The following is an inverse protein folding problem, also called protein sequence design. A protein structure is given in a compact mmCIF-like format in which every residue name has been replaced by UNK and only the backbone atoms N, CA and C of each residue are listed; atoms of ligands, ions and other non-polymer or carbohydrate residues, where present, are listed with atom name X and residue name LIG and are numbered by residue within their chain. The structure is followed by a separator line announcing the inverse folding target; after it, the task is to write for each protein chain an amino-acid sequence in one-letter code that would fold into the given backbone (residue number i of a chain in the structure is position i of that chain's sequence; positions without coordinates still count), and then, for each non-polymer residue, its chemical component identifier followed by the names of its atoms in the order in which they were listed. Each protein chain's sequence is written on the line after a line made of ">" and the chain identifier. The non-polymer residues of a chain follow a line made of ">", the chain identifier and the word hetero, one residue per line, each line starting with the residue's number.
data_IF_828519009063
#
_entry.id   IF_828519009063
#
_cell.length_a   1.000
_cell.length_b   1.000
_cell.length_c   1.000
_cell.angle_alpha   90.00
_cell.angle_beta   90.00
_cell.angle_gamma   90.00
#
_symmetry.space_group_name_H-M   'P 1'
#
loop_
_entity.id
_entity.type
_entity.pdbx_description
1 polymer ?
#
# COMPACT_ATOMS: atom_id res chain seq x y z
N UNK A 1 -1.04 11.49 -27.17
CA UNK A 1 -0.41 10.32 -26.73
C UNK A 1 0.75 10.70 -25.68
N UNK A 2 1.85 11.27 -25.80
CA UNK A 2 2.55 11.26 -24.82
C UNK A 2 1.97 12.22 -23.14
N UNK A 3 1.16 13.06 -23.38
CA UNK A 3 0.64 13.73 -22.78
C UNK A 3 -0.20 12.76 -21.14
N UNK A 4 -0.71 11.70 -22.91
CA UNK A 4 -1.50 10.97 -22.02
C UNK A 4 -0.99 9.71 -21.11
N UNK A 5 0.07 9.22 -21.55
CA UNK A 5 0.69 8.35 -21.03
C UNK A 5 1.13 8.68 -19.80
N UNK A 6 1.83 10.16 -19.97
CA UNK A 6 2.42 10.94 -18.75
C UNK A 6 1.83 10.98 -17.22
N UNK A 7 -0.02 11.04 -18.26
CA UNK A 7 -0.85 11.42 -16.91
C UNK A 7 -1.13 9.91 -16.00
N UNK A 8 -1.03 8.81 -17.10
CA UNK A 8 -1.48 7.52 -16.48
C UNK A 8 -0.39 7.07 -15.37
N UNK A 9 0.98 7.36 -15.91
CA UNK A 9 1.93 7.03 -14.71
C UNK A 9 1.89 7.90 -13.55
N UNK A 10 1.90 9.10 -14.03
CA UNK A 10 1.37 10.10 -12.63
C UNK A 10 0.52 9.76 -11.59
N UNK A 11 -0.63 9.24 -12.13
CA UNK A 11 -1.74 8.64 -11.08
C UNK A 11 -1.51 7.29 -10.80
N UNK A 12 -0.46 6.52 -11.04
CA UNK A 12 -0.17 5.20 -11.02
C UNK A 12 0.70 5.37 -9.79
N UNK A 13 1.37 5.96 -9.79
CA UNK A 13 2.12 6.92 -8.48
C UNK A 13 1.97 7.36 -7.36
N UNK A 14 0.41 8.20 -7.77
CA UNK A 14 -0.11 8.61 -6.71
C UNK A 14 -1.34 7.68 -5.97
N UNK A 15 -1.28 6.35 -6.64
CA UNK A 15 -2.24 5.19 -6.27
C UNK A 15 -0.91 4.37 -5.21
N UNK A 16 0.33 4.34 -5.84
CA UNK A 16 1.31 3.69 -4.80
C UNK A 16 1.56 4.40 -3.54
N UNK A 17 1.81 5.84 -3.76
CA UNK A 17 1.97 6.54 -2.73
C UNK A 17 0.83 6.71 -1.27
N UNK A 18 -0.61 6.43 -2.61
CA UNK A 18 -1.57 6.48 -1.53
C UNK A 18 -1.22 4.67 -0.16
N UNK A 19 -0.83 4.24 -0.85
CA UNK A 19 -0.78 2.79 -0.18
C UNK A 19 0.45 2.90 0.25
N UNK A 20 1.28 3.81 0.22
CA UNK A 20 2.71 4.07 0.93
C UNK A 20 2.24 4.49 2.75
N UNK A 21 1.89 5.40 2.18
CA UNK A 21 0.74 6.11 3.47
C UNK A 21 0.14 5.31 4.70
N UNK A 22 -0.66 4.49 4.14
CA UNK A 22 -1.64 3.56 4.63
C UNK A 22 -0.60 3.02 5.47
N UNK A 23 -0.15 2.06 4.78
CA UNK A 23 0.81 1.37 5.45
C UNK A 23 1.92 1.93 6.46
N UNK A 24 2.28 3.09 6.23
CA UNK A 24 2.84 3.79 7.22
C UNK A 24 2.04 3.82 8.14
N UNK A 25 0.81 4.31 8.39
CA UNK A 25 -0.02 4.62 9.27
C UNK A 25 -0.37 3.22 10.08
N UNK A 26 -0.21 2.02 9.31
CA UNK A 26 -0.57 1.04 10.02
C UNK A 26 0.59 0.66 10.76
N UNK A 27 1.86 0.97 10.37
CA UNK A 27 3.28 0.52 11.27
C UNK A 27 3.58 1.28 12.22
N UNK A 28 2.98 2.48 12.00
CA UNK A 28 3.17 3.75 13.19
C UNK A 28 2.45 3.44 14.42
N UNK A 29 1.25 3.47 14.10
CA UNK A 29 0.22 2.75 15.15
C UNK A 29 0.20 1.67 15.77
N UNK A 30 0.81 0.49 15.49
CA UNK A 30 0.81 -0.61 15.77
C UNK A 30 2.27 -0.80 16.44
N UNK A 31 3.63 -0.62 15.84
CA UNK A 31 4.84 -0.87 16.36
C UNK A 31 5.57 0.90 16.74
N UNK A 32 5.02 1.85 16.36
CA UNK A 32 5.52 3.38 16.61
C UNK A 32 6.87 3.59 16.12
N UNK A 33 6.94 2.70 14.71
CA UNK A 33 8.24 2.80 13.93
C UNK A 33 7.80 4.03 12.45
N UNK A 34 8.65 4.57 12.04
CA UNK A 34 8.57 5.37 10.93
C UNK A 34 9.33 4.52 9.90
N UNK A 35 8.87 3.99 8.51
CA UNK A 35 9.52 3.18 7.94
C UNK A 35 10.24 3.93 6.89
N UNK A 36 11.63 3.36 6.57
CA UNK A 36 12.47 4.32 5.99
C UNK A 36 12.26 3.96 4.55
N UNK A 37 12.10 2.72 4.06
CA UNK A 37 12.21 1.70 2.32
C UNK A 37 10.98 1.23 2.38
N UNK A 38 11.19 0.88 0.95
CA UNK A 38 10.51 -0.45 0.60
C UNK A 38 10.29 -2.02 1.28
N UNK A 39 11.50 -1.93 1.22
CA UNK A 39 12.14 -3.00 2.28
C UNK A 39 11.71 -3.08 3.24
N UNK A 40 12.01 -2.06 4.37
CA UNK A 40 11.08 -2.11 5.31
C UNK A 40 9.64 -2.18 5.89
N UNK A 41 9.66 -1.23 5.30
CA UNK A 41 7.68 -1.27 4.70
C UNK A 41 7.71 -2.57 4.69
N UNK A 42 8.33 -3.80 3.75
CA UNK A 42 7.68 -5.39 3.58
C UNK A 42 8.04 -5.91 4.85
N UNK A 43 9.34 -5.86 5.51
CA UNK A 43 9.19 -6.78 6.77
C UNK A 43 9.03 -6.12 8.16
N UNK A 44 8.31 -5.15 8.27
CA UNK A 44 7.32 -4.33 9.42
C UNK A 44 5.96 -5.11 8.65
N UNK A 45 5.40 -5.17 8.34
CA UNK A 45 4.70 -5.79 7.40
C UNK A 45 4.66 -7.42 7.37
N UNK A 46 5.82 -8.15 7.27
CA UNK A 46 5.74 -9.68 7.77
C UNK A 46 5.37 -9.24 9.26
N UNK A 47 6.52 -8.59 10.36
CA UNK A 47 6.31 -8.38 11.51
C UNK A 47 4.72 -8.11 12.14
N UNK A 48 4.07 -7.53 11.41
CA UNK A 48 2.57 -7.39 11.93
C UNK A 48 1.42 -8.39 11.63
N UNK A 49 2.49 -9.45 10.63
CA UNK A 49 1.28 -10.58 10.28
C UNK A 49 1.44 -11.80 11.26
N UNK A 50 2.46 -11.44 11.65
CA UNK A 50 3.36 -12.30 13.08
C UNK A 50 2.17 -12.02 13.93
N UNK A 51 2.02 -10.98 14.21
CA UNK A 51 2.02 -10.28 15.73
C UNK A 51 0.29 -10.08 15.76
N UNK A 52 -0.79 -10.20 14.83
CA UNK A 52 -1.57 -9.69 14.81
C UNK A 52 -2.41 -10.93 13.56
N UNK A 53 -3.56 -11.32 14.13
CA UNK A 53 -4.30 -12.90 13.18
C UNK A 53 -4.95 -12.11 11.89
N UNK A 54 -6.10 -10.56 12.53
CA UNK A 54 -6.66 -10.00 11.26
C UNK A 54 -5.79 -9.28 10.44
N UNK A 55 -4.46 -8.91 10.40
CA UNK A 55 -3.28 -8.68 9.81
C UNK A 55 -3.00 -9.64 8.85
N UNK A 56 -2.82 -10.63 9.46
CA UNK A 56 -2.47 -11.74 8.56
C UNK A 56 -3.11 -12.17 7.89
N UNK A 57 -4.31 -12.65 8.19
CA UNK A 57 -5.31 -12.83 7.12
C UNK A 57 -5.57 -12.22 5.85
N UNK A 58 -5.57 -10.29 6.32
CA UNK A 58 -5.44 -9.70 5.22
C UNK A 58 -4.33 -9.69 4.13
N UNK A 59 -3.64 -10.26 4.37
CA UNK A 59 -1.91 -10.17 3.75
C UNK A 59 -1.65 -9.13 3.18
N UNK A 60 -1.85 -8.02 4.03
CA UNK A 60 -0.99 -7.09 3.90
C UNK A 60 -0.10 -6.86 3.40
N UNK A 61 1.06 -7.24 3.56
CA UNK A 61 2.34 -7.79 3.01
C UNK A 61 2.40 -8.13 1.73
N UNK A 62 1.98 -9.05 0.97
CA UNK A 62 1.76 -9.67 -0.25
C UNK A 62 1.03 -8.63 -1.21
N UNK A 63 0.25 -7.96 -0.70
CA UNK A 63 -1.17 -7.09 -0.89
C UNK A 63 -0.33 -5.58 -1.29
N UNK A 64 0.84 -5.10 -0.81
CA UNK A 64 1.31 -4.14 -0.75
C UNK A 64 2.51 -4.33 -1.47
N UNK A 65 3.43 -5.49 -1.54
CA UNK A 65 4.34 -6.04 -3.11
C UNK A 65 3.77 -5.97 -3.85
N UNK A 66 2.47 -6.59 -4.20
CA UNK A 66 1.60 -6.45 -5.50
C UNK A 66 1.61 -5.42 -5.75
N UNK A 67 1.29 -4.07 -5.36
CA UNK A 67 0.68 -2.63 -5.74
C UNK A 67 2.27 -2.16 -6.05
N UNK A 68 3.33 -2.16 -4.97
CA UNK A 68 4.99 -1.62 -5.58
C UNK A 68 5.04 -2.25 -7.50
N UNK A 69 4.97 -3.73 -7.46
CA UNK A 69 4.94 -4.22 -8.62
C UNK A 69 4.54 -3.35 -9.94
N UNK A 70 3.11 -3.23 -9.87
CA UNK A 70 1.63 -2.89 -10.88
C UNK A 70 1.92 -1.52 -10.74
N UNK A 71 2.11 -0.53 -9.80
CA UNK A 71 1.67 0.97 -10.04
C UNK A 71 2.83 1.19 -9.64
N UNK A 72 4.55 1.52 -9.34
CA UNK A 72 5.37 1.84 -9.42
C UNK A 72 6.23 1.21 -9.94
N UNK A 73 6.53 0.22 -10.44
CA UNK A 73 7.64 -0.73 -11.01
C UNK A 73 7.15 -0.70 -12.87
N UNK A 74 5.86 -0.97 -12.58
CA UNK A 74 5.92 -1.59 -13.83
C UNK A 74 5.29 -0.12 -14.66
N UNK A 75 4.23 0.61 -14.27
CA UNK A 75 3.12 1.30 -14.68
C UNK A 75 4.37 2.70 -14.76
N UNK A 76 4.88 3.04 -13.22
CA UNK A 76 5.22 4.59 -13.23
C UNK A 76 6.79 4.41 -13.46
N UNK A 77 7.64 3.29 -13.04
CA UNK A 77 9.28 3.59 -13.94
C UNK A 77 9.33 2.87 -15.34
N UNK A 78 8.73 1.43 -15.61
CA UNK A 78 8.88 0.79 -17.07
C UNK A 78 8.04 1.93 -18.18
N UNK A 79 7.03 2.36 -17.50
CA UNK A 79 5.68 3.16 -18.64
C UNK A 79 4.92 1.85 -19.17
N UNK A 80 5.31 0.93 -18.87
CA UNK A 80 3.95 -0.20 -19.29
C UNK A 80 2.85 0.41 -18.78
N UNK A 81 1.68 0.58 -19.78
CA UNK A 81 0.15 0.89 -19.45
C UNK A 81 -0.56 -0.18 -19.89
N UNK A 82 -0.93 -0.78 -19.16
CA UNK A 82 -2.30 -1.66 -18.93
C UNK A 82 -3.12 -0.91 -18.59
N UNK A 83 -4.34 -0.11 -19.38
CA UNK A 83 -5.33 0.48 -18.45
C UNK A 83 -6.82 -0.29 -17.39
N UNK A 84 -6.44 -1.84 -18.00
CA UNK A 84 -7.61 -2.70 -17.42
C UNK A 84 -6.90 -3.02 -16.12
N UNK A 85 -5.58 -3.34 -16.35
CA UNK A 85 -5.36 -3.58 -15.11
C UNK A 85 -5.29 -2.16 -14.41
N UNK A 86 -4.80 -1.57 -14.65
CA UNK A 86 -4.93 -0.06 -13.39
C UNK A 86 -6.22 0.41 -12.78
N UNK A 87 -7.22 -0.09 -13.40
CA UNK A 87 -8.84 0.06 -13.44
C UNK A 87 -9.30 -1.07 -11.71
N UNK A 88 -8.43 -2.34 -12.39
CA UNK A 88 -8.37 -3.02 -10.97
C UNK A 88 -7.09 -2.90 -10.13
N UNK A 89 -6.57 -2.39 -10.19
CA UNK A 89 -5.46 -2.15 -8.76
C UNK A 89 -5.81 -0.28 -8.21
N UNK A 90 -6.64 0.55 -8.78
CA UNK A 90 -7.63 1.31 -8.14
C UNK A 90 -8.43 0.95 -7.28
N UNK A 91 -9.23 0.16 -7.69
CA UNK A 91 -10.30 -1.05 -6.73
C UNK A 91 -9.30 -1.40 -5.43
N UNK A 92 -8.32 -2.61 -5.72
CA UNK A 92 -7.68 -3.04 -4.83
C UNK A 92 -6.55 -1.92 -3.61
N UNK A 93 -6.59 -0.85 -4.48
CA UNK A 93 -5.86 0.34 -3.24
C UNK A 93 -6.94 1.28 -2.52
N UNK A 94 -8.18 1.09 -3.29
CA UNK A 94 -9.06 1.30 -1.83
C UNK A 94 -9.46 0.74 -1.00
N UNK A 95 -9.79 -0.57 -1.54
CA UNK A 95 -10.47 -1.76 -0.73
C UNK A 95 -9.02 -1.59 0.35
N UNK A 96 -7.34 -1.67 0.28
CA UNK A 96 -6.16 -1.80 0.80
C UNK A 96 -6.27 -0.49 1.87
N UNK A 97 -6.57 0.52 1.05
CA UNK A 97 -6.67 1.73 2.65
C UNK A 97 -8.10 1.34 3.56
N UNK A 98 -9.32 0.95 3.04
CA UNK A 98 -10.08 0.59 3.88
C UNK A 98 -9.83 0.07 5.03
N UNK A 99 -9.47 -1.43 4.60
CA UNK A 99 -8.72 -2.75 5.44
C UNK A 99 -7.53 -2.11 6.58
N UNK A 100 -6.79 -1.01 6.23
CA UNK A 100 -5.99 -0.90 7.32
C UNK A 100 -6.89 0.13 8.01
N UNK A 101 -7.55 1.06 7.26
CA UNK A 101 -8.43 2.75 8.26
C UNK A 101 -8.94 1.40 9.67
N UNK A 102 -9.72 0.32 9.00
CA UNK A 102 -10.46 -0.92 9.94
C UNK A 102 -9.61 -0.79 10.75
N UNK A 103 -8.33 -1.75 10.69
CA UNK A 103 -7.42 -1.86 12.15
C UNK A 103 -7.20 -1.20 12.62
N UNK A 104 -6.45 0.03 12.22
CA UNK A 104 -6.00 1.44 12.99
C UNK A 104 -7.14 2.01 13.98
N UNK A 105 -8.74 2.10 13.36
CA UNK A 105 -9.91 2.12 14.29
C UNK A 105 -9.77 1.05 15.45
N UNK A 106 -9.65 0.32 15.23
CA UNK A 106 -10.01 -0.85 16.31
C UNK A 106 -8.66 -0.90 17.16
N UNK A 107 -8.07 -0.24 17.31
CA UNK A 107 -6.50 -0.19 18.46
C UNK A 107 -7.58 0.97 19.35
N UNK A 108 -7.97 0.57 20.70
CA UNK A 108 -8.16 1.59 21.78
C UNK A 108 -7.66 2.29 22.20
N UNK A 109 -7.47 3.34 21.85
CA UNK A 109 -6.24 4.52 22.01
C UNK A 109 -5.35 4.26 23.49
N UNK A 110 -4.52 3.80 23.03
CA UNK A 110 -3.49 4.30 24.19
C UNK A 110 -3.44 5.03 24.82
N UNK A 111 -3.86 5.08 25.82
CA UNK A 111 -3.83 6.80 26.51
C UNK A 111 -2.43 7.49 26.76
N UNK A 112 -2.53 8.39 25.95
CA UNK A 112 -1.09 9.20 26.15
C UNK A 112 -1.80 10.04 27.22
#
# INVERSE_FOLDING_TARGET
>A
MLNEAIRIRDAAEKLWNATINATNALILSHLGIVPASHWERRKLLDKLEDLNPEVEKLGLRDRYGARERYLHEMTFYEGIIDVEMLERELKKVKEYINDVDRIVKVQPNKNL
#
